data_IF_290187628931
#
_entry.id   IF_290187628931
#
_cell.length_a   1.000
_cell.length_b   1.000
_cell.length_c   1.000
_cell.angle_alpha   90.00
_cell.angle_beta   90.00
_cell.angle_gamma   90.00
#
_symmetry.space_group_name_H-M   'P 1'
#
loop_
_entity.id
_entity.type
_entity.pdbx_description
1 polymer ?
#
# COMPACT_ATOMS: atom_id res chain seq x y z
N UNK A 1 -9.11 6.76 -1.64
CA UNK A 1 -8.26 7.07 -1.51
C UNK A 1 -7.50 5.65 -0.57
N UNK A 2 -7.52 4.71 -1.82
CA UNK A 2 -6.21 3.69 -0.71
C UNK A 2 -5.22 3.27 -1.27
N UNK A 3 -4.39 4.43 -2.20
CA UNK A 3 -3.44 4.92 -2.33
C UNK A 3 -3.08 5.60 -1.44
N UNK A 4 -3.58 6.30 -0.82
CA UNK A 4 -2.80 7.14 0.15
C UNK A 4 -2.74 6.34 1.40
N UNK A 5 -3.53 5.11 1.46
CA UNK A 5 -3.38 4.17 2.95
C UNK A 5 -2.26 2.96 2.41
N UNK A 6 -1.69 3.16 0.97
CA UNK A 6 -0.60 1.95 0.70
C UNK A 6 0.18 2.23 0.73
N UNK A 7 0.92 3.79 0.33
CA UNK A 7 2.02 4.32 -0.06
C UNK A 7 2.49 4.67 1.71
N UNK A 8 1.18 5.35 2.80
CA UNK A 8 1.57 5.61 4.28
C UNK A 8 1.99 4.31 5.13
N UNK A 9 1.36 3.21 4.90
CA UNK A 9 1.77 1.60 5.37
C UNK A 9 3.43 1.62 4.81
N UNK A 10 3.38 1.94 3.30
CA UNK A 10 4.88 1.60 2.54
C UNK A 10 5.88 2.34 3.48
N UNK A 11 5.77 3.44 3.89
CA UNK A 11 6.71 4.77 4.53
C UNK A 11 6.87 4.23 6.09
N UNK A 12 5.53 4.10 6.94
CA UNK A 12 6.01 3.18 7.94
C UNK A 12 6.84 2.50 8.38
N UNK A 13 6.25 1.22 7.80
CA UNK A 13 7.39 0.44 7.49
C UNK A 13 8.89 0.85 7.40
N UNK A 14 8.94 1.71 6.50
CA UNK A 14 10.32 1.72 6.07
C UNK A 14 11.34 2.79 7.13
N UNK A 15 10.58 3.58 7.71
CA UNK A 15 10.33 4.23 8.75
C UNK A 15 10.78 3.77 10.36
N UNK A 16 9.97 2.59 10.35
CA UNK A 16 10.17 1.60 11.72
C UNK A 16 11.46 0.84 11.67
N UNK A 17 11.84 0.61 10.30
CA UNK A 17 13.36 -0.61 9.37
C UNK A 17 14.27 0.10 10.03
N UNK A 18 14.24 1.74 9.56
CA UNK A 18 15.82 3.23 9.25
C UNK A 18 15.89 3.48 10.87
N UNK A 19 14.62 3.71 11.62
CA UNK A 19 14.80 4.16 13.27
C UNK A 19 14.80 3.72 13.80
N UNK A 20 14.23 2.49 13.86
CA UNK A 20 13.59 1.69 14.71
C UNK A 20 12.33 2.33 15.52
N UNK A 21 11.46 3.29 15.23
CA UNK A 21 10.21 3.91 15.45
C UNK A 21 9.19 3.31 14.47
N UNK A 22 7.72 3.00 15.18
CA UNK A 22 7.25 2.99 14.09
C UNK A 22 6.23 3.93 14.61
N UNK A 23 5.72 4.92 13.36
CA UNK A 23 5.41 5.82 13.83
C UNK A 23 4.07 6.03 12.75
N UNK A 24 2.59 6.34 13.32
CA UNK A 24 1.24 6.38 12.75
C UNK A 24 1.69 7.80 12.04
N UNK A 25 1.35 7.53 10.67
CA UNK A 25 1.62 8.71 9.54
C UNK A 25 0.30 9.01 9.06
N UNK A 26 -0.15 10.47 8.36
CA UNK A 26 -1.50 11.09 8.08
C UNK A 26 -1.50 10.33 6.67
N UNK A 27 -2.78 10.10 6.00
CA UNK A 27 -3.38 9.18 5.30
C UNK A 27 -3.91 10.62 4.48
N UNK A 28 -4.81 11.25 5.28
CA UNK A 28 -5.44 12.43 5.55
C UNK A 28 -4.65 14.00 4.69
N UNK A 29 -3.64 13.74 4.91
CA UNK A 29 -2.61 14.99 4.77
C UNK A 29 -2.31 14.57 3.11
N UNK A 30 -2.33 13.00 2.33
CA UNK A 30 -2.23 13.17 1.24
C UNK A 30 -3.52 13.54 0.39
N UNK A 31 -4.88 12.76 0.93
CA UNK A 31 -6.38 12.64 0.56
C UNK A 31 -6.33 14.13 0.09
N UNK A 32 -5.84 15.33 1.17
CA UNK A 32 -6.17 16.77 1.22
C UNK A 32 -5.30 17.56 0.28
N UNK A 33 -3.57 16.95 0.23
CA UNK A 33 -2.60 17.91 -0.17
C UNK A 33 -2.01 17.27 -1.47
N UNK A 34 -2.21 16.36 -1.98
CA UNK A 34 -1.41 15.35 -3.19
C UNK A 34 -3.15 15.66 -4.01
N UNK A 35 -3.59 16.47 -4.58
CA UNK A 35 -4.21 16.83 -5.30
C UNK A 35 -4.14 17.47 -7.08
N UNK A 36 -2.87 18.08 -6.72
CA UNK A 36 -2.57 18.52 -8.06
C UNK A 36 -1.53 17.85 -9.15
N UNK A 37 -2.26 16.41 -9.71
CA UNK A 37 -1.29 15.61 -10.37
C UNK A 37 -2.18 14.40 -10.90
N UNK A 38 -1.28 13.22 -11.02
CA UNK A 38 -2.45 12.10 -10.74
C UNK A 38 -3.18 11.47 -9.81
N UNK A 39 -3.06 12.12 -8.65
CA UNK A 39 -3.90 11.75 -7.24
C UNK A 39 -4.75 13.07 -7.16
N UNK A 40 -6.36 12.48 -6.71
CA UNK A 40 -7.57 13.07 -6.84
C UNK A 40 -8.14 12.86 -5.73
N UNK A 41 -7.80 13.24 -4.44
CA UNK A 41 -8.06 12.61 -3.38
C UNK A 41 -8.76 11.33 -3.02
N UNK A 42 -10.39 11.19 -2.55
CA UNK A 42 -10.86 10.52 -2.32
C UNK A 42 -11.73 9.55 -3.88
N UNK A 43 -11.16 10.21 -5.08
CA UNK A 43 -11.82 10.02 -6.34
C UNK A 43 -10.60 8.40 -7.18
N UNK A 44 -9.59 8.58 -6.53
CA UNK A 44 -8.39 7.72 -6.83
C UNK A 44 -7.14 8.38 -6.72
N UNK A 45 -5.82 7.28 -7.26
CA UNK A 45 -4.27 8.19 -7.22
C UNK A 45 -3.68 6.60 -7.76
N UNK A 46 -2.37 6.95 -7.13
CA UNK A 46 -1.05 5.99 -7.41
C UNK A 46 -0.13 6.38 -6.37
N UNK A 47 0.08 5.02 -5.66
CA UNK A 47 1.13 4.87 -4.67
C UNK A 47 2.85 5.96 -5.15
N UNK A 48 3.54 6.10 -6.15
CA UNK A 48 4.36 6.80 -7.16
C UNK A 48 4.38 8.00 -6.64
N UNK A 49 3.19 8.76 -7.34
CA UNK A 49 2.77 10.00 -7.23
C UNK A 49 2.70 10.39 -5.64
N UNK A 50 2.46 9.47 -4.55
CA UNK A 50 2.27 9.81 -3.31
C UNK A 50 3.79 9.97 -2.73
N UNK A 51 4.57 8.86 -3.12
CA UNK A 51 5.99 9.06 -2.71
C UNK A 51 6.22 10.47 -3.32
N UNK A 52 6.47 10.83 -4.65
CA UNK A 52 6.95 11.83 -5.15
C UNK A 52 6.57 13.14 -4.77
N UNK A 53 4.70 13.08 -4.03
CA UNK A 53 4.41 14.64 -3.69
C UNK A 53 5.39 14.55 -2.13
N UNK A 54 5.63 13.93 -1.55
CA UNK A 54 6.06 13.35 0.23
C UNK A 54 7.11 13.87 -0.37
N UNK A 55 8.26 13.64 -1.25
CA UNK A 55 9.68 14.22 -1.26
C UNK A 55 9.63 15.60 -1.48
N UNK A 56 8.47 16.14 -2.03
CA UNK A 56 8.45 17.38 -2.66
C UNK A 56 8.17 18.41 -1.78
N UNK A 57 6.47 18.13 -0.73
CA UNK A 57 6.79 18.84 0.72
C UNK A 57 7.59 18.33 1.82
N UNK A 58 8.72 17.39 1.65
CA UNK A 58 9.86 17.48 3.03
C UNK A 58 9.10 16.87 3.90
N UNK A 59 8.54 15.39 3.50
CA UNK A 59 7.80 14.67 3.79
C UNK A 59 6.22 14.42 4.35
N UNK A 60 6.33 13.67 5.71
CA UNK A 60 4.53 13.71 5.82
C UNK A 60 4.55 13.91 7.45
N UNK A 61 3.48 14.12 8.31
CA UNK A 61 3.00 14.30 9.52
C UNK A 61 2.47 13.00 9.78
N UNK A 62 2.45 13.01 11.38
CA UNK A 62 1.37 11.96 12.30
C UNK A 62 -0.06 12.16 11.66
N UNK A 63 -0.44 10.65 12.03
CA UNK A 63 -1.80 10.79 12.25
C UNK A 63 -2.51 11.58 13.38
N UNK A 64 -1.74 11.59 14.45
CA UNK A 64 -2.26 12.58 15.68
C UNK A 64 -2.41 14.39 15.26
N UNK A 65 -1.33 14.30 14.24
CA UNK A 65 -1.48 15.87 13.77
C UNK A 65 -2.39 16.21 12.76
N UNK A 66 -2.75 15.36 11.63
CA UNK A 66 -3.59 15.23 10.87
C UNK A 66 -4.38 14.05 10.63
N UNK A 67 -5.76 14.09 11.28
CA UNK A 67 -6.43 12.39 11.18
C UNK A 67 -7.45 12.54 10.03
N UNK A 68 -7.34 11.20 10.04
CA UNK A 68 -8.40 10.77 8.71
C UNK A 68 -9.66 10.91 8.94
N UNK A 69 -10.36 11.69 8.05
CA UNK A 69 -11.28 12.16 8.11
C UNK A 69 -12.73 11.64 6.78
N UNK A 70 -12.38 10.73 5.88
CA UNK A 70 -12.98 9.74 5.31
C UNK A 70 -13.32 10.20 3.90
N UNK A 71 -12.97 11.78 4.20
CA UNK A 71 -13.93 12.55 2.53
C UNK A 71 -12.74 13.69 2.42
N UNK A 72 -12.34 14.50 0.79
CA UNK A 72 -11.62 15.39 0.50
C UNK A 72 -12.49 16.70 1.89
N UNK A 73 -10.71 17.18 2.04
CA UNK A 73 -10.49 18.32 2.96
C UNK A 73 -10.05 19.52 2.01
N UNK A 74 -9.60 20.37 2.59
CA UNK A 74 -8.73 21.64 2.50
C UNK A 74 -7.35 21.29 2.80
N UNK A 75 -6.15 21.10 1.99
CA UNK A 75 -4.95 21.16 2.60
C UNK A 75 -4.43 21.81 4.01
N UNK A 76 -4.00 21.42 4.82
CA UNK A 76 -3.74 22.50 5.87
C UNK A 76 -2.40 22.62 6.22
N UNK A 77 -2.04 23.89 5.22
CA UNK A 77 -0.71 24.14 5.42
C UNK A 77 -0.03 24.39 6.83
N UNK A 78 -0.71 24.71 7.62
CA UNK A 78 -0.01 25.07 9.27
C UNK A 78 0.28 23.39 9.56
N UNK A 79 -0.42 22.11 9.22
CA UNK A 79 -0.23 20.74 9.89
C UNK A 79 0.68 20.05 9.07
N UNK A 80 0.77 20.35 7.76
CA UNK A 80 2.35 19.92 6.97
C UNK A 80 3.78 20.52 7.46
N UNK A 81 3.39 21.82 8.17
CA UNK A 81 4.39 21.96 9.16
C UNK A 81 5.75 21.72 9.45
N UNK A 82 4.93 19.82 9.98
CA UNK A 82 5.24 19.45 11.22
C UNK A 82 5.96 17.88 10.59
N UNK A 83 6.39 17.70 9.62
CA UNK A 83 6.78 16.05 8.89
C UNK A 83 7.23 15.42 10.33
N UNK A 84 7.23 14.05 10.54
CA UNK A 84 7.29 12.94 11.56
C UNK A 84 8.41 11.89 10.73
N UNK A 85 7.98 11.68 9.27
CA UNK A 85 8.98 11.15 8.58
C UNK A 85 9.26 11.76 6.81
N UNK A 86 9.77 11.09 6.52
CA UNK A 86 10.88 11.57 5.52
C UNK A 86 11.11 10.81 4.41
N UNK A 87 11.44 10.42 2.80
CA UNK A 87 11.59 9.36 1.93
C UNK A 87 12.72 10.46 1.11
N UNK A 88 13.89 9.44 0.22
CA UNK A 88 14.58 10.30 -0.66
C UNK A 88 14.52 9.96 -1.94
N UNK A 89 13.36 9.15 -1.86
CA UNK A 89 13.21 8.78 -3.86
C UNK A 89 12.30 7.56 -3.13
N UNK A 90 12.00 6.57 -4.51
CA UNK A 90 10.87 5.70 -4.69
C UNK A 90 11.73 4.66 -5.73
N UNK A 91 11.30 3.88 -5.81
CA UNK A 91 11.78 2.66 -7.22
C UNK A 91 10.38 2.23 -7.55
N UNK A 92 10.19 1.64 -8.53
CA UNK A 92 8.93 0.57 -9.37
C UNK A 92 9.65 -0.72 -9.21
N UNK A 93 8.97 -1.61 -8.84
CA UNK A 93 9.37 -2.88 -9.13
C UNK A 93 8.84 -3.48 -10.20
N UNK A 94 10.01 -3.94 -11.24
CA UNK A 94 9.60 -4.46 -12.71
C UNK A 94 8.49 -5.39 -13.04
N UNK A 95 7.70 -4.74 -13.51
CA UNK A 95 6.02 -5.34 -13.95
C UNK A 95 6.02 -6.76 -14.23
N UNK A 96 5.05 -7.01 -14.01
CA UNK A 96 4.89 -9.10 -13.83
C UNK A 96 6.48 -9.98 -13.59
N UNK A 97 6.76 -9.18 -12.80
CA UNK A 97 7.72 -10.43 -12.04
C UNK A 97 7.45 -10.64 -10.38
N UNK A 98 7.05 -11.75 -10.21
CA UNK A 98 6.55 -12.14 -8.77
C UNK A 98 8.07 -12.14 -8.02
N UNK A 99 9.47 -12.27 -8.46
CA UNK A 99 9.99 -12.45 -8.30
C UNK A 99 11.30 -11.56 -7.72
N UNK A 100 10.67 -10.21 -8.44
CA UNK A 100 11.24 -8.62 -8.20
C UNK A 100 10.54 -8.83 -7.24
N UNK A 101 8.88 -8.63 -7.11
CA UNK A 101 8.35 -8.33 -6.17
C UNK A 101 8.75 -9.08 -4.45
N UNK A 102 9.40 -10.10 -4.67
CA UNK A 102 9.88 -11.21 -3.49
C UNK A 102 10.79 -10.82 -3.24
N UNK A 103 11.80 -10.36 -3.52
CA UNK A 103 13.24 -9.48 -3.48
C UNK A 103 12.88 -8.18 -2.76
N UNK A 104 11.90 -7.23 -3.37
CA UNK A 104 11.54 -5.97 -2.56
C UNK A 104 10.90 -6.53 -1.29
N UNK A 105 9.66 -6.99 -1.04
CA UNK A 105 9.30 -7.12 -0.05
C UNK A 105 10.24 -7.77 1.03
N UNK A 106 11.11 -8.70 0.66
CA UNK A 106 11.91 -9.38 1.97
C UNK A 106 13.03 -8.44 2.17
N UNK A 107 13.07 -6.83 2.30
CA UNK A 107 13.62 -6.05 2.34
C UNK A 107 12.74 -4.95 2.84
N UNK A 108 11.99 -4.79 2.76
CA UNK A 108 10.58 -3.71 3.32
C UNK A 108 8.83 -3.71 2.99
N UNK A 109 8.35 -3.29 3.82
CA UNK A 109 6.72 -3.35 2.70
C UNK A 109 6.29 -2.07 1.24
N UNK A 110 5.94 -2.91 0.61
CA UNK A 110 6.08 -2.72 -0.72
C UNK A 110 4.52 -2.19 -0.79
N UNK A 111 4.23 -1.21 -1.59
CA UNK A 111 2.80 -0.90 -2.02
C UNK A 111 2.72 -1.51 -3.19
N UNK A 112 1.04 -2.22 -3.48
CA UNK A 112 0.94 -2.88 -4.70
C UNK A 112 -0.42 -2.48 -4.92
N UNK A 113 -1.14 -2.24 -6.45
CA UNK A 113 -2.11 -2.60 -7.02
C UNK A 113 -2.56 -3.91 -7.13
N UNK A 114 -4.06 -4.35 -6.66
CA UNK A 114 -4.90 -5.53 -7.32
C UNK A 114 -6.07 -5.14 -8.24
N UNK A 115 -6.74 -6.12 -8.29
CA UNK A 115 -7.91 -6.08 -8.40
C UNK A 115 -8.84 -6.49 -7.24
N UNK A 116 -9.76 -5.69 -6.85
CA UNK A 116 -10.18 -6.14 -5.44
C UNK A 116 -12.12 -6.14 -5.67
N UNK A 117 -12.43 -6.26 -7.07
CA UNK A 117 -13.68 -5.86 -7.90
C UNK A 117 -14.09 -7.34 -7.27
N UNK A 118 -14.25 -8.16 -7.27
CA UNK A 118 -14.91 -9.39 -7.45
C UNK A 118 -15.21 -10.19 -6.04
N UNK A 119 -16.30 -10.67 -6.22
CA UNK A 119 -17.36 -11.08 -5.07
C UNK A 119 -16.24 -12.04 -4.39
N UNK A 120 -15.35 -12.96 -4.52
CA UNK A 120 -14.15 -13.33 -3.60
C UNK A 120 -13.47 -12.52 -3.00
N UNK A 121 -12.96 -11.48 -3.25
CA UNK A 121 -12.53 -10.93 -2.80
C UNK A 121 -13.25 -9.89 -1.75
N UNK A 122 -14.39 -9.24 -1.64
CA UNK A 122 -14.94 -8.86 -0.97
C UNK A 122 -15.48 -9.73 0.22
N UNK A 123 -15.68 -10.64 -0.08
CA UNK A 123 -16.01 -11.28 0.95
C UNK A 123 -14.85 -12.73 1.95
N UNK A 124 -14.19 -12.15 1.49
CA UNK A 124 -12.74 -13.25 1.90
C UNK A 124 -12.84 -13.14 3.82
N UNK A 125 -12.64 -14.24 4.44
CA UNK A 125 -12.75 -14.22 5.54
C UNK A 125 -11.32 -14.56 6.09
N UNK A 126 -10.79 -15.94 5.68
CA UNK A 126 -9.54 -16.60 6.00
C UNK A 126 -9.18 -17.11 5.34
N UNK A 127 -7.84 -17.78 5.28
CA UNK A 127 -7.17 -18.92 4.32
C UNK A 127 -6.21 -18.42 3.39
N UNK A 128 -5.61 -18.86 2.54
CA UNK A 128 -5.02 -18.53 1.31
C UNK A 128 -5.89 -18.19 0.10
N UNK A 129 -6.19 -16.86 -0.02
CA UNK A 129 -7.24 -16.57 -1.30
C UNK A 129 -6.62 -17.07 -2.77
N UNK A 130 -7.31 -17.80 -3.31
CA UNK A 130 -7.04 -18.42 -4.65
C UNK A 130 -8.36 -18.32 -5.32
N UNK A 131 -8.97 -17.50 -4.89
CA UNK A 131 -10.79 -17.18 -5.72
C UNK A 131 -10.72 -16.38 -7.12
N UNK A 132 -11.48 -15.92 -7.71
CA UNK A 132 -11.82 -15.38 -8.87
C UNK A 132 -11.63 -13.76 -8.96
N UNK A 133 -10.74 -13.32 -9.80
CA UNK A 133 -10.42 -12.31 -9.70
C UNK A 133 -9.57 -11.53 -11.16
N UNK A 134 -9.61 -10.29 -11.69
CA UNK A 134 -9.20 -9.77 -12.94
C UNK A 134 -7.74 -9.23 -12.76
N UNK A 135 -7.25 -8.36 -13.55
CA UNK A 135 -6.05 -7.72 -13.36
C UNK A 135 -6.50 -6.03 -14.21
N UNK A 136 -7.72 -5.54 -14.11
CA UNK A 136 -8.67 -4.34 -13.64
C UNK A 136 -8.08 -3.65 -12.33
N UNK A 137 -6.95 -3.20 -12.25
CA UNK A 137 -6.27 -2.94 -10.93
C UNK A 137 -7.52 -1.82 -10.60
N UNK A 138 -8.01 -1.86 -9.58
CA UNK A 138 -8.77 -0.69 -8.75
C UNK A 138 -8.44 -0.47 -7.20
N UNK A 139 -7.64 -1.17 -6.50
CA UNK A 139 -7.55 -1.09 -5.25
C UNK A 139 -6.03 -1.69 -5.11
N UNK A 140 -5.35 -0.21 -4.26
CA UNK A 140 -4.05 -0.45 -3.86
C UNK A 140 -4.44 -0.58 -2.01
N UNK A 141 -2.98 -1.37 -2.14
CA UNK A 141 -2.82 -2.30 -0.88
C UNK A 141 -1.34 -2.56 -0.15
N UNK A 142 -0.70 -2.71 0.54
CA UNK A 142 0.24 -3.30 1.17
C UNK A 142 0.74 -4.85 1.32
N UNK A 143 2.14 -5.14 0.00
CA UNK A 143 2.56 -6.52 0.70
C UNK A 143 3.60 -6.38 1.70
N UNK A 144 3.56 -6.46 3.22
CA UNK A 144 4.03 -6.56 4.28
C UNK A 144 4.93 -7.75 4.61
N UNK A 145 4.76 -9.07 3.65
CA UNK A 145 5.42 -9.96 3.50
C UNK A 145 5.52 -11.27 2.89
N UNK A 146 5.38 -12.10 2.80
CA UNK A 146 5.03 -13.76 2.44
C UNK A 146 5.70 -14.86 2.99
N UNK A 147 5.30 -15.73 2.38
CA UNK A 147 5.24 -17.42 3.14
C UNK A 147 5.07 -18.45 2.97
N UNK A 148 4.85 -19.54 3.38
CA UNK A 148 4.42 -20.94 3.02
C UNK A 148 3.77 -21.72 3.71
N UNK A 149 1.81 -21.77 3.03
CA UNK A 149 1.43 -22.51 3.76
C UNK A 149 2.08 -24.13 4.61
N UNK A 150 1.40 -24.84 5.76
CA UNK A 150 1.89 -25.57 5.91
C UNK A 150 1.90 -27.02 4.21
N UNK A 151 0.50 -27.08 4.01
CA UNK A 151 0.45 -27.93 2.53
C UNK A 151 1.65 -27.12 1.32
N UNK A 152 2.08 -26.63 2.04
CA UNK A 152 3.41 -26.01 0.57
C UNK A 152 3.21 -24.99 -0.34
N UNK A 153 1.75 -24.54 -0.15
CA UNK A 153 1.65 -22.94 -0.92
C UNK A 153 1.47 -21.65 -0.46
N UNK A 154 2.34 -21.36 -1.05
CA UNK A 154 2.92 -20.22 -1.51
C UNK A 154 2.03 -18.92 -1.54
N UNK A 155 2.34 -18.03 -0.41
CA UNK A 155 1.09 -16.23 -0.29
C UNK A 155 1.92 -15.22 0.01
N UNK A 156 1.08 -14.59 -0.17
CA UNK A 156 1.53 -12.85 -0.26
C UNK A 156 0.93 -12.58 1.19
N UNK A 157 1.34 -11.82 2.18
CA UNK A 157 0.89 -11.36 3.20
C UNK A 157 0.41 -9.72 2.68
N UNK A 158 -0.72 -9.35 2.66
CA UNK A 158 -1.19 -8.12 2.22
C UNK A 158 -2.23 -7.50 3.16
N UNK A 159 -1.58 -6.24 3.53
CA UNK A 159 -2.12 -5.49 4.38
C UNK A 159 -3.29 -4.45 3.91
N UNK A 160 -5.06 -4.89 4.45
CA UNK A 160 -5.85 -3.85 3.35
C UNK A 160 -6.15 -3.02 4.51
N UNK A 161 -7.42 -1.84 3.45
CA UNK A 161 -7.51 -0.54 4.41
C UNK A 161 -8.90 -0.64 4.87
N UNK A 162 -9.42 -1.95 4.60
CA UNK A 162 -11.20 -2.33 5.13
C UNK A 162 -11.32 -2.31 6.33
N UNK A 163 -10.73 -1.87 7.39
CA UNK A 163 -10.57 -2.29 9.11
C UNK A 163 -10.47 -3.96 9.43
N UNK A 164 -10.60 -4.16 10.64
CA UNK A 164 -10.00 -5.35 11.62
C UNK A 164 -10.51 -6.46 11.38
N UNK A 165 -12.02 -6.08 11.17
CA UNK A 165 -13.59 -6.89 10.75
C UNK A 165 -13.42 -7.81 9.27
N UNK A 166 -12.45 -7.09 8.21
CA UNK A 166 -12.23 -7.66 7.07
C UNK A 166 -11.19 -8.87 7.31
N UNK A 167 -11.22 -10.06 6.51
CA UNK A 167 -10.05 -10.79 6.36
C UNK A 167 -9.76 -11.14 7.95
N UNK A 168 -8.48 -11.49 7.87
CA UNK A 168 -7.82 -11.80 8.97
C UNK A 168 -7.02 -10.97 9.64
N UNK A 169 -7.91 -9.83 10.31
CA UNK A 169 -7.74 -8.92 11.22
C UNK A 169 -7.32 -8.10 10.33
N UNK A 170 -7.75 -7.57 9.32
CA UNK A 170 -7.99 -6.19 8.30
C UNK A 170 -6.57 -6.87 7.38
N UNK A 171 -6.03 -8.18 7.10
CA UNK A 171 -5.24 -8.99 6.16
C UNK A 171 -5.85 -9.68 5.28
N UNK A 172 -5.65 -10.10 4.35
CA UNK A 172 -5.49 -10.95 3.27
C UNK A 172 -3.99 -11.75 3.01
N UNK A 173 -4.00 -13.47 3.13
CA UNK A 173 -3.13 -14.10 2.45
C UNK A 173 -3.59 -14.58 0.74
N UNK A 174 -2.61 -13.91 -0.25
CA UNK A 174 -3.16 -14.00 -1.25
C UNK A 174 -2.25 -15.04 -2.01
N UNK A 175 -2.06 -16.31 -2.64
CA UNK A 175 -1.79 -17.55 -3.23
C UNK A 175 -0.79 -16.73 -4.41
N UNK A 176 0.39 -16.77 -3.99
CA UNK A 176 1.46 -16.69 -4.64
C UNK A 176 2.34 -17.81 -5.89
N UNK A 177 2.97 -17.42 -6.23
CA UNK A 177 4.09 -17.99 -7.41
C UNK A 177 3.02 -19.26 -8.28
N UNK A 178 2.47 -18.42 -8.97
CA UNK A 178 1.15 -19.00 -9.71
C UNK A 178 2.12 -18.39 -11.07
N UNK A 179 1.47 -19.23 -12.15
CA UNK A 179 1.27 -19.72 -13.75
C UNK A 179 1.06 -17.78 -14.31
N UNK A 180 0.72 -17.27 -13.97
CA UNK A 180 0.68 -15.83 -14.28
C UNK A 180 1.51 -14.96 -13.90
N UNK A 181 2.40 -14.04 -15.10
CA UNK A 181 3.33 -13.37 -14.58
C UNK A 181 2.65 -12.01 -13.89
N UNK A 182 1.34 -11.63 -13.87
CA UNK A 182 0.76 -11.05 -13.30
C UNK A 182 0.73 -10.47 -11.96
N UNK A 183 0.79 -12.19 -11.57
CA UNK A 183 0.71 -12.42 -9.94
C UNK A 183 -0.92 -12.55 -9.74
N UNK A 184 -1.40 -13.24 -8.56
CA UNK A 184 -3.10 -12.90 -8.23
C UNK A 184 -3.66 -11.76 -8.40
N UNK A 185 -4.68 -11.90 -9.39
CA UNK A 185 -5.00 -10.34 -8.79
C UNK A 185 -4.74 -9.35 -9.72
N UNK A 186 -3.45 -9.61 -9.98
CA UNK A 186 -2.63 -8.07 -11.15
C UNK A 186 -1.60 -7.77 -9.97
N UNK A 187 -1.47 -8.57 -8.80
CA UNK A 187 -0.37 -7.63 -7.47
C UNK A 187 1.21 -7.55 -7.74
N UNK A 188 1.33 -7.59 -8.64
CA UNK A 188 3.11 -7.98 -9.30
C UNK A 188 2.80 -7.06 -10.49
N UNK A 189 1.79 -6.49 -11.39
CA UNK A 189 1.43 -5.41 -12.41
C UNK A 189 2.16 -4.19 -11.81
N UNK A 190 2.02 -3.44 -10.86
CA UNK A 190 1.87 -1.84 -10.19
C UNK A 190 2.15 -2.28 -8.80
N UNK A 191 3.75 -2.31 -8.56
CA UNK A 191 4.36 -2.43 -7.51
C UNK A 191 4.87 -1.34 -7.22
N UNK A 192 5.60 -0.46 -6.05
CA UNK A 192 6.44 0.58 -5.78
C UNK A 192 6.87 0.77 -4.26
N UNK A 193 7.84 0.93 -4.19
CA UNK A 193 8.23 0.82 -2.50
C UNK A 193 8.78 2.50 -2.80
N UNK A 194 8.80 3.52 -1.30
CA UNK A 194 9.82 4.16 -0.72
C UNK A 194 11.27 3.96 -0.52
N UNK A 195 12.12 4.91 -0.72
CA UNK A 195 13.52 4.76 -0.79
C UNK A 195 14.22 5.36 0.58
N UNK A 196 15.40 5.79 1.37
CA UNK A 196 15.58 6.48 2.35
C UNK A 196 17.29 6.63 1.83
#
# INVERSE_FOLDING_TARGET
CCWAFSAVAAIEGLTKLKTGKLISLSEQQLVDCDIHGSDEGCNGGLMDSAFQYIINNHGLTTEANYPYMGSDGTCNARKNKSPAATIRGFEDVPANDEAALLKAVANQPVSVAIDAGGYAFQFYKSGIFSGDCGTLLNHAVTAVGYGTAKDGTKYWLVKNSWGSSWGEGGYIRMKSDIASKSGLCGIAMQASYPTA
#
